data_IF_968010005405
#
_entry.id   IF_968010005405
#
_cell.length_a   1.000
_cell.length_b   1.000
_cell.length_c   1.000
_cell.angle_alpha   90.00
_cell.angle_beta   90.00
_cell.angle_gamma   90.00
#
_symmetry.space_group_name_H-M   'P 1'
#
loop_
_entity.id
_entity.type
_entity.pdbx_description
1 polymer ?
#
# COMPACT_ATOMS: atom_id res chain seq x y z
N UNK A 1 -14.70 17.78 23.98
CA UNK A 1 -13.17 17.18 24.65
C UNK A 1 -13.08 16.23 25.23
N UNK A 2 -13.52 16.43 26.92
CA UNK A 2 -12.75 15.65 27.82
C UNK A 2 -14.26 14.49 27.82
N UNK A 3 -15.61 14.39 27.30
CA UNK A 3 -16.26 13.24 27.25
C UNK A 3 -15.97 12.20 25.78
N UNK A 4 -15.63 12.88 24.82
CA UNK A 4 -14.84 12.15 23.50
C UNK A 4 -13.51 11.56 23.82
N UNK A 5 -12.60 12.60 24.69
CA UNK A 5 -11.63 11.44 25.27
C UNK A 5 -11.78 10.56 26.14
N UNK A 6 -12.27 10.26 27.12
CA UNK A 6 -13.06 9.53 27.76
C UNK A 6 -13.48 8.26 27.64
N UNK A 7 -14.20 8.77 26.08
CA UNK A 7 -15.11 7.20 25.18
C UNK A 7 -14.15 6.67 24.48
N UNK A 8 -12.75 7.03 24.17
CA UNK A 8 -11.25 6.22 23.46
C UNK A 8 -10.96 6.22 24.40
N UNK A 9 -10.64 6.58 26.07
CA UNK A 9 -9.95 5.68 26.77
C UNK A 9 -10.58 4.32 27.16
N UNK A 10 -12.10 4.60 27.12
CA UNK A 10 -12.74 3.26 27.52
C UNK A 10 -12.72 2.13 26.50
N UNK A 11 -12.90 2.59 25.31
CA UNK A 11 -13.33 1.44 24.37
C UNK A 11 -11.52 1.05 23.79
N UNK A 12 -10.41 2.23 24.20
CA UNK A 12 -8.74 1.30 24.43
C UNK A 12 -8.62 -0.37 25.61
N UNK A 13 -9.00 0.29 26.91
CA UNK A 13 -8.87 -0.15 27.99
C UNK A 13 -9.92 -1.45 27.59
N UNK A 14 -10.86 -1.54 27.04
CA UNK A 14 -11.65 -2.55 27.17
C UNK A 14 -10.60 -3.51 25.88
N UNK A 15 -10.60 -2.91 24.61
CA UNK A 15 -9.58 -3.53 23.68
C UNK A 15 -8.68 -4.30 24.64
N UNK A 16 -7.85 -4.01 25.28
CA UNK A 16 -6.49 -4.06 25.40
C UNK A 16 -6.99 -5.40 26.90
N UNK A 17 -7.56 -5.29 27.38
CA UNK A 17 -8.62 -6.21 28.53
C UNK A 17 -9.11 -7.44 28.01
N UNK A 18 -9.27 -7.28 27.28
CA UNK A 18 -10.47 -8.35 26.14
C UNK A 18 -8.83 -9.08 25.27
N UNK A 19 -8.10 -8.42 24.94
CA UNK A 19 -7.04 -9.30 24.81
C UNK A 19 -6.26 -10.00 25.85
N UNK A 20 -6.06 -9.51 26.79
CA UNK A 20 -5.21 -10.39 27.98
C UNK A 20 -6.15 -11.78 28.40
N UNK A 21 -7.73 -11.33 28.94
CA UNK A 21 -8.29 -12.75 28.93
C UNK A 21 -8.24 -13.61 28.34
N UNK A 22 -8.15 -13.08 26.80
CA UNK A 22 -8.39 -14.40 25.87
C UNK A 22 -6.70 -15.04 25.72
N UNK A 23 -6.00 -14.67 26.33
CA UNK A 23 -4.33 -15.08 26.19
C UNK A 23 -4.48 -16.59 27.04
N UNK A 24 -3.31 -17.56 26.26
CA UNK A 24 -3.31 -18.87 26.89
C UNK A 24 -2.49 -18.28 28.02
N UNK A 25 -2.15 -17.70 28.96
CA UNK A 25 -1.48 -17.13 29.91
C UNK A 25 -2.28 -18.12 30.93
N UNK A 26 -1.88 -18.42 32.10
CA UNK A 26 -1.87 -18.82 33.48
C UNK A 26 -2.50 -17.65 34.39
N UNK A 27 -3.58 -17.73 34.94
CA UNK A 27 -4.28 -16.67 35.87
C UNK A 27 -3.49 -15.46 36.42
N UNK A 28 -2.36 -16.09 37.25
CA UNK A 28 -1.03 -15.33 37.39
C UNK A 28 -0.56 -14.41 36.92
N UNK A 29 -0.55 -14.90 35.83
CA UNK A 29 0.40 -14.01 34.49
C UNK A 29 -0.76 -13.06 32.98
N UNK A 30 -2.19 -13.73 33.92
CA UNK A 30 -3.56 -12.57 33.29
C UNK A 30 -3.21 -11.43 33.91
N UNK A 31 -3.48 -11.87 35.49
CA UNK A 31 -3.39 -10.46 36.05
C UNK A 31 -2.50 -9.66 36.08
N UNK A 32 -1.02 -10.05 36.04
CA UNK A 32 0.26 -9.47 35.47
C UNK A 32 0.05 -8.55 34.05
N UNK A 33 -0.40 -9.34 33.32
CA UNK A 33 -0.27 -8.41 31.83
C UNK A 33 -1.54 -7.65 32.00
N UNK A 34 -2.66 -7.49 32.89
CA UNK A 34 -3.95 -6.88 32.78
C UNK A 34 -3.24 -5.58 33.43
N UNK A 35 -2.72 -5.75 34.82
CA UNK A 35 -1.73 -4.44 35.57
C UNK A 35 -0.94 -3.78 34.63
N UNK A 36 -0.05 -4.21 33.66
CA UNK A 36 0.92 -3.64 33.00
C UNK A 36 0.71 -3.04 31.74
N UNK A 37 -0.69 -3.71 31.61
CA UNK A 37 -0.90 -3.09 30.26
C UNK A 37 -2.57 -2.72 30.04
N UNK A 38 -3.52 -3.00 30.21
CA UNK A 38 -4.89 -2.28 30.26
C UNK A 38 -4.79 -1.49 31.65
N UNK A 39 -4.37 -1.49 32.40
CA UNK A 39 -4.60 -0.84 33.49
C UNK A 39 -3.63 0.66 33.92
N UNK A 40 -2.39 0.78 33.32
CA UNK A 40 -2.04 2.19 33.03
C UNK A 40 -2.60 2.86 32.08
N UNK A 41 -3.35 2.63 31.35
CA UNK A 41 -4.08 3.42 30.43
C UNK A 41 -4.96 4.48 31.06
N UNK A 42 -5.85 3.47 31.61
CA UNK A 42 -6.85 4.41 32.72
C UNK A 42 -5.95 5.07 34.00
N UNK A 43 -5.50 4.53 34.59
CA UNK A 43 -4.23 5.00 35.25
C UNK A 43 -3.79 6.57 35.06
N UNK A 44 -3.11 6.32 33.83
CA UNK A 44 -2.40 7.65 33.02
C UNK A 44 -3.34 8.49 32.64
N UNK A 45 -4.96 8.25 32.12
CA UNK A 45 -5.84 8.78 31.63
C UNK A 45 -6.90 9.37 33.30
N UNK A 46 -6.35 8.91 34.44
CA UNK A 46 -7.24 9.14 35.66
C UNK A 46 -6.54 10.83 36.33
N UNK A 47 -5.27 10.88 36.07
CA UNK A 47 -4.44 12.38 36.43
C UNK A 47 -5.01 13.00 35.40
N UNK A 48 -5.65 13.37 34.22
CA UNK A 48 -5.80 14.28 32.97
C UNK A 48 -7.21 14.34 32.87
N UNK A 49 -8.03 13.19 33.41
CA UNK A 49 -9.83 13.63 33.05
C UNK A 49 -10.31 13.18 34.31
N UNK A 50 -11.38 14.04 34.89
CA UNK A 50 -12.37 13.74 35.90
C UNK A 50 -13.26 12.81 35.65
N UNK A 51 -12.52 11.77 36.22
CA UNK A 51 -13.26 10.38 36.37
C UNK A 51 -14.30 10.24 37.81
N UNK A 52 -15.76 9.92 37.36
CA UNK A 52 -16.67 9.97 38.63
C UNK A 52 -16.32 8.69 38.94
N UNK A 53 -17.03 7.84 40.69
CA UNK A 53 -17.01 6.85 41.06
C UNK A 53 -17.67 5.90 40.27
N UNK A 54 -18.89 6.44 39.95
CA UNK A 54 -20.12 5.62 39.65
C UNK A 54 -19.67 5.26 37.57
N UNK A 55 -18.77 5.88 37.18
CA UNK A 55 -18.06 5.54 35.54
C UNK A 55 -17.35 4.73 35.52
N UNK A 56 -16.40 4.48 36.92
CA UNK A 56 -15.56 3.48 37.17
C UNK A 56 -15.98 2.40 37.21
N UNK A 57 -16.97 2.13 38.45
CA UNK A 57 -17.63 1.13 38.78
C UNK A 57 -18.62 1.00 37.65
N UNK A 58 -19.34 1.36 36.48
CA UNK A 58 -19.77 1.09 35.65
C UNK A 58 -18.48 0.13 34.29
N UNK A 59 -17.77 0.60 34.42
CA UNK A 59 -16.74 0.01 33.29
C UNK A 59 -16.05 -1.53 33.74
N UNK A 60 -15.62 -1.18 35.29
CA UNK A 60 -15.55 -2.66 36.17
C UNK A 60 -17.09 -3.58 35.86
N UNK A 61 -17.87 -3.18 36.12
CA UNK A 61 -19.38 -4.23 36.18
C UNK A 61 -19.20 -5.01 34.56
N UNK A 62 -19.03 -3.86 33.95
CA UNK A 62 -19.20 -4.47 32.50
C UNK A 62 -17.76 -5.57 32.10
N UNK A 63 -16.58 -5.11 32.45
CA UNK A 63 -15.38 -5.74 32.43
C UNK A 63 -15.83 -7.39 33.30
N UNK A 64 -16.28 -7.60 33.83
CA UNK A 64 -16.69 -8.57 34.83
C UNK A 64 -17.73 -9.56 34.19
N UNK A 65 -18.71 -9.03 33.89
CA UNK A 65 -19.67 -9.71 32.88
C UNK A 65 -19.19 -9.97 31.78
N UNK A 66 -18.62 -9.72 31.03
CA UNK A 66 -17.85 -10.50 30.12
C UNK A 66 -17.25 -11.48 30.09
N UNK A 67 -16.21 -11.35 30.93
CA UNK A 67 -15.26 -12.39 31.64
C UNK A 67 -15.91 -13.68 32.14
N UNK A 68 -17.05 -13.38 32.78
CA UNK A 68 -17.72 -14.16 33.24
C UNK A 68 -18.85 -15.05 32.52
N UNK A 69 -19.53 -14.46 31.49
CA UNK A 69 -20.22 -15.06 30.39
C UNK A 69 -19.01 -15.86 29.43
N UNK A 70 -17.97 -15.19 28.92
CA UNK A 70 -17.05 -16.36 28.39
C UNK A 70 -16.60 -17.15 28.65
N UNK A 71 -16.39 -17.78 30.54
CA UNK A 71 -15.96 -18.60 31.03
C UNK A 71 -17.35 -19.55 31.10
N UNK A 72 -18.50 -18.83 31.60
CA UNK A 72 -19.83 -19.65 31.72
C UNK A 72 -20.03 -20.93 30.17
N UNK A 73 -20.00 -19.88 29.22
CA UNK A 73 -20.12 -20.38 27.89
C UNK A 73 -18.98 -21.55 27.50
N UNK A 74 -18.05 -21.56 27.78
CA UNK A 74 -16.74 -22.23 27.30
C UNK A 74 -16.59 -23.39 28.65
N UNK A 75 -17.65 -23.79 29.72
CA UNK A 75 -17.55 -24.81 30.67
C UNK A 75 -17.80 -25.84 30.45
N UNK A 76 -17.41 -27.16 30.60
CA UNK A 76 -17.59 -27.85 30.77
C UNK A 76 -18.83 -28.80 31.62
N UNK A 77 -18.34 -28.09 33.03
CA UNK A 77 -19.30 -28.22 34.03
C UNK A 77 -21.06 -27.92 34.28
N UNK A 78 -21.88 -29.25 34.17
CA UNK A 78 -23.03 -29.52 34.43
C UNK A 78 -23.77 -27.96 34.85
N UNK A 79 -23.12 -27.89 36.13
CA UNK A 79 -23.76 -26.48 36.62
C UNK A 79 -23.77 -24.99 35.83
N UNK A 80 -22.66 -24.90 35.39
CA UNK A 80 -22.37 -23.45 34.12
C UNK A 80 -23.38 -23.42 33.47
N UNK A 81 -23.32 -24.98 32.59
CA UNK A 81 -24.31 -25.22 31.68
C UNK A 81 -25.73 -24.65 31.79
N UNK A 82 -26.26 -25.23 32.77
CA UNK A 82 -27.54 -24.67 33.06
C UNK A 82 -27.68 -23.36 33.42
N UNK A 83 -26.42 -22.00 34.06
CA UNK A 83 -26.77 -20.95 34.39
C UNK A 83 -26.84 -20.59 33.29
N UNK A 84 -25.95 -20.90 32.29
CA UNK A 84 -25.87 -20.48 30.42
C UNK A 84 -27.35 -20.33 29.98
N UNK A 85 -27.97 -21.53 30.56
CA UNK A 85 -29.60 -21.93 29.76
C UNK A 85 -30.40 -21.02 30.67
N UNK A 86 -30.27 -20.32 31.79
CA UNK A 86 -30.97 -19.40 32.43
C UNK A 86 -31.24 -17.86 32.01
N UNK A 87 -29.82 -17.79 31.16
CA UNK A 87 -29.98 -16.10 30.25
C UNK A 87 -29.77 -15.00 30.94
N UNK A 88 -29.34 -15.38 32.81
CA UNK A 88 -28.86 -14.81 33.87
C UNK A 88 -27.81 -14.06 33.49
N UNK A 89 -26.51 -14.71 32.39
CA UNK A 89 -25.64 -13.56 31.71
C UNK A 89 -25.54 -13.99 30.37
N UNK A 90 -25.50 -13.00 29.53
CA UNK A 90 -25.92 -12.87 28.08
C UNK A 90 -24.40 -13.57 27.52
N UNK A 91 -24.46 -14.62 26.81
CA UNK A 91 -23.79 -15.87 26.49
C UNK A 91 -23.83 -15.84 25.13
N UNK A 92 -24.93 -15.21 24.59
CA UNK A 92 -25.03 -15.27 22.69
C UNK A 92 -24.72 -14.63 22.36
N UNK A 93 -23.86 -12.76 22.61
CA UNK A 93 -23.69 -12.31 22.02
C UNK A 93 -21.93 -12.29 22.46
N UNK A 94 -21.63 -13.20 22.73
CA UNK A 94 -20.41 -13.78 22.74
C UNK A 94 -19.63 -14.07 21.57
N UNK A 95 -18.52 -13.12 20.69
CA UNK A 95 -18.13 -13.51 19.58
C UNK A 95 -16.74 -14.32 19.71
N UNK A 96 -16.73 -15.58 18.60
CA UNK A 96 -15.19 -15.41 18.73
C UNK A 96 -14.48 -14.92 18.75
N UNK A 97 -12.86 -15.71 19.47
CA UNK A 97 -11.61 -14.72 19.58
C UNK A 97 -11.41 -14.67 17.90
N UNK A 98 -11.46 -15.53 16.73
CA UNK A 98 -11.37 -15.40 15.44
C UNK A 98 -11.96 -14.78 14.83
N UNK A 99 -13.37 -14.38 14.71
CA UNK A 99 -14.17 -13.64 14.70
C UNK A 99 -14.36 -12.36 14.55
N UNK A 100 -13.86 -11.86 15.87
CA UNK A 100 -13.82 -10.98 16.40
C UNK A 100 -12.38 -10.41 15.99
N UNK A 101 -11.28 -11.03 15.91
CA UNK A 101 -10.57 -10.21 15.15
C UNK A 101 -10.28 -10.26 13.42
N UNK A 102 -11.18 -11.24 13.01
CA UNK A 102 -11.60 -10.57 11.58
C UNK A 102 -11.80 -9.09 11.55
N UNK A 103 -13.48 -9.16 12.66
CA UNK A 103 -14.23 -8.20 12.38
C UNK A 103 -13.15 -6.53 12.94
N UNK A 104 -12.47 -6.62 14.12
CA UNK A 104 -11.76 -5.61 14.80
C UNK A 104 -10.80 -5.43 13.58
N UNK A 105 -10.00 -6.13 12.89
CA UNK A 105 -9.27 -5.92 11.73
C UNK A 105 -9.74 -5.33 10.64
N UNK A 106 -11.07 -5.97 9.96
CA UNK A 106 -12.02 -5.46 9.05
C UNK A 106 -12.44 -3.59 9.42
N UNK A 107 -12.62 -3.82 10.47
CA UNK A 107 -13.31 -1.98 11.04
C UNK A 107 -12.04 -1.10 11.08
N UNK A 108 -10.80 -1.57 11.41
CA UNK A 108 -10.00 -1.10 11.24
C UNK A 108 -9.17 -0.49 10.19
N UNK A 109 -9.36 -1.29 9.19
CA UNK A 109 -8.95 -1.73 7.57
C UNK A 109 -9.91 -0.25 7.04
N UNK A 110 -11.35 -0.28 7.48
CA UNK A 110 -12.60 0.47 7.33
C UNK A 110 -11.96 2.20 7.67
N UNK A 111 -11.78 1.89 9.06
CA UNK A 111 -11.31 3.35 8.93
C UNK A 111 -9.93 4.37 8.77
N UNK A 112 -9.37 3.27 8.57
CA UNK A 112 -7.79 3.50 7.65
C UNK A 112 -8.28 4.15 6.26
N UNK A 113 -8.91 3.24 5.90
CA UNK A 113 -9.70 3.25 4.23
C UNK A 113 -10.05 4.57 4.40
N UNK A 114 -11.13 4.73 4.81
CA UNK A 114 -11.64 6.23 5.47
C UNK A 114 -10.86 7.68 5.47
N UNK A 115 -9.42 7.64 6.14
CA UNK A 115 -8.81 8.38 6.32
C UNK A 115 -8.22 9.24 4.78
N UNK A 116 -8.72 10.50 4.71
CA UNK A 116 -8.17 11.66 3.85
C UNK A 116 -6.93 11.42 3.16
N UNK A 117 -5.99 11.41 3.95
CA UNK A 117 -4.23 11.68 2.93
C UNK A 117 -4.63 9.87 3.66
N UNK A 118 -4.29 9.05 4.25
CA UNK A 118 -3.48 8.16 4.80
C UNK A 118 -4.05 6.94 4.27
N UNK A 119 -5.51 7.02 3.92
CA UNK A 119 -6.07 5.99 2.85
C UNK A 119 -6.28 6.41 1.46
N UNK A 120 -5.62 7.43 0.78
CA UNK A 120 -5.86 7.92 -0.44
C UNK A 120 -5.79 6.76 -0.64
N UNK A 121 -4.15 6.44 -1.22
CA UNK A 121 -3.58 5.21 -1.81
C UNK A 121 -4.63 4.19 -2.33
N UNK A 122 -5.28 3.57 -1.10
CA UNK A 122 -5.57 2.46 -1.39
C UNK A 122 -7.25 3.08 -2.00
N UNK A 123 -8.00 4.30 -1.98
CA UNK A 123 -9.17 5.14 -2.75
C UNK A 123 -8.83 5.21 -3.84
N UNK A 124 -7.50 5.44 -4.26
CA UNK A 124 -7.22 6.01 -5.45
C UNK A 124 -6.37 4.54 -6.60
N UNK A 125 -6.46 3.33 -5.77
CA UNK A 125 -5.53 2.35 -6.48
C UNK A 125 -7.10 1.66 -7.15
N UNK A 126 -6.76 1.70 -8.69
CA UNK A 126 -7.62 1.52 -9.57
C UNK A 126 -7.51 -0.04 -9.58
N UNK A 127 -8.88 -0.35 -9.94
CA UNK A 127 -9.44 -1.76 -10.14
C UNK A 127 -8.37 -2.77 -10.58
N UNK A 128 -7.80 -2.37 -12.08
CA UNK A 128 -6.44 -2.85 -12.39
C UNK A 128 -5.70 -2.86 -12.18
N UNK A 129 -5.05 -2.42 -10.71
CA UNK A 129 -3.98 -2.94 -10.29
C UNK A 129 -4.13 -3.98 -9.10
N UNK A 130 -3.47 -5.25 -9.61
CA UNK A 130 -2.83 -6.15 -9.12
C UNK A 130 -2.45 -5.95 -7.22
N UNK A 131 -3.20 -6.29 -6.68
CA UNK A 131 -2.93 -5.67 -4.96
C UNK A 131 -1.52 -6.84 -4.81
N UNK A 132 -1.74 -8.16 -5.05
CA UNK A 132 -0.63 -8.97 -4.46
C UNK A 132 0.14 -9.02 -5.15
N UNK A 133 0.62 -7.99 -6.03
CA UNK A 133 1.79 -7.71 -6.98
C UNK A 133 2.51 -6.14 -6.09
N UNK A 134 1.41 -5.74 -6.16
CA UNK A 134 2.24 -4.02 -5.73
C UNK A 134 3.10 -3.99 -4.24
N UNK A 135 3.04 -5.28 -3.89
CA UNK A 135 3.13 -5.69 -1.83
C UNK A 135 4.56 -5.57 -1.99
N UNK A 136 5.31 -4.89 -2.65
CA UNK A 136 6.87 -4.84 -2.41
C UNK A 136 7.56 -5.56 -0.90
N UNK A 137 6.97 -5.00 -0.18
CA UNK A 137 7.12 -5.36 1.36
C UNK A 137 7.56 -7.06 1.68
N UNK A 138 6.72 -7.93 0.68
CA UNK A 138 6.56 -9.00 0.66
C UNK A 138 8.25 -10.27 0.59
N UNK A 139 9.37 -8.84 0.11
CA UNK A 139 10.38 -9.78 -0.94
C UNK A 139 11.22 -9.29 0.08
N UNK A 140 11.42 -8.26 1.39
CA UNK A 140 12.37 -8.08 1.84
C UNK A 140 13.58 -7.98 1.77
N UNK A 141 13.69 -6.97 0.18
CA UNK A 141 14.80 -7.03 -0.07
C UNK A 141 15.48 -5.46 0.09
N UNK A 142 15.48 -4.70 0.68
CA UNK A 142 14.89 -3.18 0.75
C UNK A 142 15.76 -3.50 2.43
N UNK A 143 15.95 -2.33 2.77
CA UNK A 143 16.45 -2.13 4.29
C UNK A 143 15.58 -1.43 4.82
N UNK A 144 15.01 -1.46 6.24
CA UNK A 144 13.89 -1.31 7.17
C UNK A 144 14.01 -0.08 7.04
N UNK A 145 14.63 1.10 6.79
CA UNK A 145 14.42 2.30 6.92
C UNK A 145 13.82 3.12 5.31
N UNK A 146 14.27 2.32 4.07
CA UNK A 146 13.83 2.56 3.27
C UNK A 146 13.02 2.40 2.88
N UNK A 147 12.31 1.01 3.69
CA UNK A 147 10.34 0.52 3.34
C UNK A 147 9.70 1.28 4.07
N UNK A 148 10.32 1.78 5.53
CA UNK A 148 9.69 3.24 6.45
C UNK A 148 9.23 4.20 5.82
N UNK A 149 10.20 4.69 4.58
CA UNK A 149 10.10 5.84 3.87
C UNK A 149 9.49 5.81 2.74
N UNK A 150 9.75 4.99 2.26
CA UNK A 150 7.86 3.92 0.97
C UNK A 150 7.12 3.80 1.30
N UNK A 151 6.90 3.40 2.46
CA UNK A 151 5.40 3.44 3.41
C UNK A 151 4.83 4.82 3.70
N UNK A 152 5.93 5.96 4.12
CA UNK A 152 5.61 7.26 4.47
C UNK A 152 5.00 8.09 3.56
N UNK A 153 6.34 7.42 2.21
CA UNK A 153 5.57 8.34 0.82
C UNK A 153 4.24 7.78 0.34
N UNK A 154 3.66 6.45 0.48
CA UNK A 154 2.67 6.30 -0.47
C UNK A 154 1.19 6.42 0.73
N UNK A 155 1.53 6.34 1.94
CA UNK A 155 -0.01 6.74 3.24
C UNK A 155 0.13 8.52 3.02
N UNK A 156 1.26 9.30 2.11
CA UNK A 156 1.54 10.53 2.05
C UNK A 156 1.62 11.32 3.56
N UNK A 157 2.23 10.88 4.20
CA UNK A 157 2.10 11.05 5.69
C UNK A 157 4.10 11.55 5.76
N UNK A 158 4.85 12.09 4.25
CA UNK A 158 5.94 12.97 4.43
C UNK A 158 5.90 14.42 4.32
N UNK A 159 6.53 15.34 5.06
CA UNK A 159 6.41 16.71 5.20
C UNK A 159 6.08 17.39 4.17
N UNK A 160 5.12 17.11 2.88
CA UNK A 160 5.05 17.76 1.66
C UNK A 160 4.35 19.45 2.57
N UNK A 161 4.23 20.53 1.49
CA UNK A 161 3.85 21.82 2.02
C UNK A 161 1.74 20.89 1.57
N UNK A 162 1.69 20.32 1.19
CA UNK A 162 -0.13 19.85 1.42
C UNK A 162 -0.10 19.33 2.81
N UNK A 163 0.73 18.75 3.19
CA UNK A 163 0.41 18.44 5.25
C UNK A 163 0.86 19.63 5.65
N UNK A 164 2.13 20.40 5.48
CA UNK A 164 2.05 21.37 6.20
C UNK A 164 0.84 22.39 6.17
N UNK A 165 0.42 22.44 5.63
CA UNK A 165 -1.18 23.51 5.12
C UNK A 165 -2.22 23.03 5.66
N UNK A 166 -2.67 21.80 5.38
CA UNK A 166 -3.90 21.42 6.22
C UNK A 166 -3.61 20.72 7.86
N UNK A 167 -2.53 20.09 8.05
CA UNK A 167 -2.24 19.39 9.62
C UNK A 167 -1.49 20.58 10.06
N UNK A 168 -0.01 21.03 9.70
CA UNK A 168 0.38 21.61 10.78
C UNK A 168 0.38 23.13 10.91
N UNK A 169 -0.54 23.35 9.71
CA UNK A 169 -0.35 24.86 9.96
C UNK A 169 0.57 25.66 9.80
N UNK A 170 1.58 25.45 9.04
CA UNK A 170 2.99 25.92 9.49
C UNK A 170 3.31 27.07 8.06
N UNK A 171 2.73 26.51 6.76
CA UNK A 171 2.80 27.54 5.60
C UNK A 171 1.47 28.43 5.08
N UNK A 172 1.74 29.11 4.37
CA UNK A 172 0.94 29.91 3.63
C UNK A 172 0.16 29.01 2.33
N UNK A 173 0.53 28.20 1.79
CA UNK A 173 -0.12 27.75 0.27
C UNK A 173 0.28 26.17 0.43
N UNK A 174 -0.56 25.64 -0.08
CA UNK A 174 -0.55 23.94 -0.66
C UNK A 174 0.48 23.48 -1.52
N UNK A 175 0.37 24.77 -2.13
CA UNK A 175 1.61 24.67 -3.45
C UNK A 175 2.73 24.19 -3.46
N UNK A 176 2.82 23.35 -4.79
CA UNK A 176 4.05 22.85 -4.93
C UNK A 176 5.35 23.95 -4.88
N UNK A 177 6.00 23.41 -4.21
CA UNK A 177 7.28 24.54 -3.92
C UNK A 177 8.36 24.36 -5.11
N UNK A 178 7.90 23.77 -5.93
CA UNK A 178 8.74 23.90 -7.56
C UNK A 178 8.37 24.28 -8.43
N UNK A 179 6.75 23.73 -8.56
CA UNK A 179 6.37 24.27 -9.65
C UNK A 179 4.89 25.39 -9.76
N UNK A 180 4.65 25.24 -8.16
CA UNK A 180 3.68 26.70 -8.20
C UNK A 180 2.19 26.45 -8.36
N UNK A 181 1.85 25.42 -8.90
CA UNK A 181 0.78 24.76 -9.81
C UNK A 181 -0.12 24.50 -9.03
N UNK A 182 0.30 23.01 -8.65
CA UNK A 182 -0.89 21.98 -8.03
C UNK A 182 -0.65 22.07 -6.43
N UNK A 183 -1.17 21.02 -5.67
CA UNK A 183 -0.79 20.96 -4.57
C UNK A 183 0.28 19.93 -4.54
N UNK A 184 0.83 20.35 -3.51
CA UNK A 184 2.71 19.41 -3.21
C UNK A 184 1.55 17.68 -2.14
N UNK A 185 1.30 17.04 -3.21
CA UNK A 185 1.08 15.31 -2.78
C UNK A 185 2.50 14.99 -3.20
N UNK A 186 2.56 13.49 -2.91
CA UNK A 186 3.31 12.88 -3.23
C UNK A 186 3.48 12.32 -4.44
N UNK A 187 2.20 12.12 -4.73
CA UNK A 187 1.71 12.09 -6.50
C UNK A 187 2.28 12.71 -7.20
N UNK A 188 1.78 13.95 -6.84
CA UNK A 188 2.52 15.23 -7.35
C UNK A 188 4.18 15.47 -7.67
N UNK A 189 4.73 14.97 -6.79
CA UNK A 189 6.31 15.77 -6.94
C UNK A 189 6.40 13.73 -7.48
N UNK A 190 5.96 12.92 -7.35
CA UNK A 190 6.67 11.66 -8.02
C UNK A 190 6.15 11.24 -9.40
N UNK A 191 4.92 12.34 -10.18
CA UNK A 191 4.68 11.96 -11.48
C UNK A 191 3.95 12.88 -12.14
N UNK A 192 3.45 14.24 -11.30
CA UNK A 192 3.11 15.43 -12.11
C UNK A 192 3.63 16.45 -12.59
N UNK A 193 4.75 16.77 -11.85
CA UNK A 193 5.70 17.82 -11.15
C UNK A 193 6.49 18.16 -12.35
N UNK A 194 5.78 18.94 -13.44
CA UNK A 194 6.88 19.60 -15.09
C UNK A 194 8.02 19.63 -14.42
N UNK A 195 8.47 20.48 -12.97
CA UNK A 195 10.20 20.80 -13.08
C UNK A 195 10.43 19.36 -12.91
N UNK A 196 10.23 18.62 -12.37
CA UNK A 196 10.62 17.25 -12.47
C UNK A 196 10.71 16.00 -13.38
N UNK A 197 9.77 16.50 -14.31
CA UNK A 197 9.41 15.70 -15.65
C UNK A 197 10.83 15.91 -16.37
N UNK A 198 11.82 16.65 -16.98
CA UNK A 198 12.33 16.87 -17.87
C UNK A 198 14.02 15.98 -16.94
N UNK A 199 14.15 15.71 -16.04
CA UNK A 199 15.14 14.84 -15.53
C UNK A 199 14.97 13.27 -14.77
N UNK A 200 14.18 13.93 -13.29
CA UNK A 200 14.17 12.54 -12.65
C UNK A 200 13.22 11.73 -13.02
N UNK A 201 12.23 12.31 -14.24
CA UNK A 201 10.97 11.15 -14.36
C UNK A 201 12.18 10.39 -16.27
N UNK A 202 12.41 11.49 -16.48
CA UNK A 202 13.21 10.53 -17.59
C UNK A 202 14.44 9.59 -17.00
N UNK A 203 15.46 10.20 -16.01
CA UNK A 203 16.24 9.11 -15.32
C UNK A 203 15.51 8.00 -15.31
N UNK A 204 14.67 7.69 -14.36
CA UNK A 204 13.81 6.64 -13.95
C UNK A 204 12.85 6.22 -15.07
N UNK A 205 12.64 6.60 -16.55
CA UNK A 205 11.97 5.57 -17.41
C UNK A 205 13.45 5.23 -18.18
N UNK A 206 14.87 5.69 -18.22
CA UNK A 206 15.77 5.14 -18.87
C UNK A 206 16.29 4.33 -17.98
N UNK A 207 16.23 4.54 -16.95
CA UNK A 207 17.29 3.34 -15.96
C UNK A 207 16.28 1.83 -16.14
N UNK A 208 14.54 2.49 -15.87
CA UNK A 208 13.69 0.35 -16.04
C UNK A 208 14.06 0.17 -17.74
N UNK A 209 14.32 0.76 -18.63
CA UNK A 209 14.29 0.75 -19.87
C UNK A 209 15.74 -0.31 -20.04
N UNK A 210 16.86 0.28 -19.47
CA UNK A 210 18.03 0.00 -19.53
C UNK A 210 17.78 -1.56 -18.73
N UNK A 211 17.27 -2.06 -18.04
CA UNK A 211 17.36 -3.18 -17.14
C UNK A 211 16.23 -4.14 -17.78
N UNK A 212 15.56 -3.77 -18.64
CA UNK A 212 14.87 -4.25 -19.67
C UNK A 212 15.44 -4.95 -20.44
N UNK A 213 16.52 -3.77 -21.35
CA UNK A 213 17.32 -4.31 -22.83
C UNK A 213 18.50 -4.85 -22.09
N UNK A 214 18.89 -5.21 -20.89
CA UNK A 214 20.10 -6.18 -20.37
C UNK A 214 19.75 -7.28 -20.06
N UNK A 215 18.47 -7.10 -19.84
CA UNK A 215 17.98 -8.87 -19.63
C UNK A 215 17.61 -9.33 -21.00
N UNK A 216 16.97 -8.70 -21.83
CA UNK A 216 16.67 -8.93 -23.53
C UNK A 216 17.91 -9.84 -24.12
N UNK A 217 19.14 -9.06 -23.58
CA UNK A 217 20.26 -9.14 -24.35
C UNK A 217 20.69 -10.67 -23.67
N UNK A 218 20.72 -10.61 -22.40
CA UNK A 218 20.38 -12.11 -21.70
C UNK A 218 20.12 -13.15 -22.59
N UNK A 219 18.55 -13.08 -21.99
CA UNK A 219 17.65 -14.08 -23.09
C UNK A 219 18.56 -14.71 -24.78
N UNK A 220 18.62 -13.62 -25.11
CA UNK A 220 18.71 -13.93 -26.55
C UNK A 220 20.46 -14.13 -26.81
N UNK A 221 21.04 -14.41 -25.81
CA UNK A 221 22.73 -14.18 -25.91
C UNK A 221 23.26 -13.34 -26.85
N UNK A 222 23.01 -12.12 -26.41
CA UNK A 222 23.95 -10.89 -26.88
C UNK A 222 24.89 -10.47 -26.28
N UNK A 223 25.40 -9.45 -26.36
CA UNK A 223 26.15 -8.79 -25.88
C UNK A 223 25.52 -7.59 -24.88
N UNK A 224 26.63 -7.98 -23.40
CA UNK A 224 26.13 -7.64 -22.37
C UNK A 224 26.53 -7.07 -21.07
N UNK A 225 26.70 -5.86 -20.48
CA UNK A 225 27.48 -5.87 -19.20
C UNK A 225 27.29 -7.01 -18.41
N UNK A 226 28.03 -7.50 -17.33
CA UNK A 226 27.94 -8.33 -16.43
C UNK A 226 26.86 -8.25 -15.31
N UNK A 227 26.95 -6.42 -15.25
CA UNK A 227 25.86 -6.08 -13.99
C UNK A 227 25.12 -5.69 -14.79
N UNK A 228 24.02 -5.22 -14.47
CA UNK A 228 22.58 -4.26 -14.68
C UNK A 228 23.24 -3.07 -14.75
N UNK A 229 23.32 -2.69 -14.10
CA UNK A 229 23.48 -0.71 -13.80
C UNK A 229 24.70 -0.10 -14.46
N UNK A 230 26.18 -0.93 -15.05
CA UNK A 230 26.97 -0.72 -15.62
C UNK A 230 26.47 -0.89 -17.40
N UNK A 231 25.79 -1.90 -17.83
CA UNK A 231 25.18 -1.60 -19.09
C UNK A 231 24.85 -0.32 -19.87
N UNK A 232 25.31 -0.42 -20.30
CA UNK A 232 24.81 0.60 -22.02
C UNK A 232 24.19 -0.33 -22.87
N UNK A 233 22.39 0.51 -23.06
CA UNK A 233 22.32 -0.18 -24.44
C UNK A 233 22.88 0.78 -25.75
N UNK A 234 22.99 -0.29 -26.66
CA UNK A 234 23.64 0.11 -27.65
C UNK A 234 21.90 -0.07 -28.55
N UNK A 235 22.17 1.19 -29.63
CA UNK A 235 20.96 1.57 -30.85
C UNK A 235 20.52 0.65 -31.26
N UNK A 236 21.52 -0.46 -31.61
CA UNK A 236 21.17 -1.68 -32.25
C UNK A 236 22.07 -2.81 -31.67
N UNK A 237 21.43 -3.58 -31.39
CA UNK A 237 22.47 -5.17 -31.52
C UNK A 237 21.69 -6.32 -31.93
N UNK A 238 22.29 -7.28 -32.63
CA UNK A 238 21.54 -7.94 -33.53
C UNK A 238 22.47 -9.42 -33.97
N UNK A 239 21.84 -10.61 -33.83
CA UNK A 239 22.62 -11.82 -33.96
C UNK A 239 21.78 -12.14 -35.43
N UNK A 240 21.72 -13.80 -36.14
CA UNK A 240 21.33 -14.47 -36.90
C UNK A 240 19.99 -14.21 -36.83
N UNK A 241 19.46 -14.18 -35.78
CA UNK A 241 18.38 -15.14 -35.63
C UNK A 241 17.30 -13.52 -34.54
N UNK A 242 18.13 -12.46 -33.85
CA UNK A 242 17.56 -12.07 -33.32
C UNK A 242 17.93 -10.21 -33.42
N UNK A 243 17.21 -9.39 -33.87
CA UNK A 243 17.52 -7.91 -33.44
C UNK A 243 16.78 -7.14 -32.77
N UNK A 244 17.38 -6.72 -31.25
CA UNK A 244 16.77 -5.33 -30.59
C UNK A 244 17.60 -3.85 -30.92
N UNK A 245 16.41 -3.38 -31.07
CA UNK A 245 16.76 -1.91 -31.62
C UNK A 245 15.73 -1.05 -30.43
N UNK A 246 17.09 -0.12 -30.18
CA UNK A 246 16.83 0.62 -28.67
C UNK A 246 16.60 2.34 -29.66
N UNK A 247 15.88 2.88 -28.58
CA UNK A 247 15.41 4.30 -29.33
C UNK A 247 15.79 5.04 -30.56
N UNK A 248 15.37 4.11 -31.22
CA UNK A 248 15.13 3.84 -32.62
C UNK A 248 14.18 4.04 -33.51
N UNK A 249 14.73 5.05 -34.70
CA UNK A 249 13.38 5.61 -35.34
C UNK A 249 13.05 4.35 -36.62
N UNK A 250 12.01 4.05 -36.61
CA UNK A 250 11.57 3.00 -37.76
C UNK A 250 10.75 3.60 -39.10
N UNK A 251 11.52 3.78 -40.17
CA UNK A 251 11.22 3.72 -41.38
C UNK A 251 10.09 3.54 -41.52
N UNK A 252 8.92 4.52 -42.15
CA UNK A 252 8.09 4.18 -42.91
C UNK A 252 7.75 4.75 -43.98
N UNK A 253 6.86 3.36 -44.83
CA UNK A 253 6.87 4.18 -46.45
C UNK A 253 5.33 5.39 -46.58
N UNK A 254 4.74 5.81 -45.16
CA UNK A 254 3.73 6.74 -45.30
C UNK A 254 4.03 7.44 -43.66
N UNK A 255 3.75 8.60 -43.42
CA UNK A 255 3.97 9.75 -42.46
C UNK A 255 3.35 9.07 -41.36
N UNK A 256 3.69 7.96 -40.08
CA UNK A 256 3.33 7.66 -38.85
C UNK A 256 4.01 8.70 -38.08
N UNK A 257 3.06 9.20 -37.43
CA UNK A 257 3.82 9.89 -36.10
C UNK A 257 4.70 9.70 -34.82
N UNK A 258 3.75 8.32 -34.47
CA UNK A 258 4.50 7.15 -33.31
C UNK A 258 5.65 6.70 -33.73
N UNK A 259 7.02 6.72 -34.63
CA UNK A 259 7.21 5.64 -35.12
C UNK A 259 8.89 5.21 -34.34
N UNK A 260 8.99 5.68 -32.51
CA UNK A 260 10.17 5.64 -32.13
C UNK A 260 9.84 4.87 -30.70
N UNK A 261 9.62 3.96 -30.80
CA UNK A 261 9.20 2.88 -29.35
C UNK A 261 10.68 2.60 -28.11
N UNK A 262 10.86 3.05 -27.44
CA UNK A 262 11.92 2.81 -26.50
C UNK A 262 12.31 1.11 -26.61
N UNK A 263 11.87 0.19 -26.94
CA UNK A 263 12.58 -0.96 -27.29
C UNK A 263 11.99 -1.78 -28.46
N UNK A 264 12.35 -2.51 -29.63
CA UNK A 264 11.74 -3.31 -30.57
C UNK A 264 12.86 -4.55 -30.58
N UNK A 265 12.06 -5.69 -30.57
CA UNK A 265 12.70 -7.08 -30.68
C UNK A 265 12.08 -7.45 -31.90
N UNK A 266 13.15 -7.95 -32.63
CA UNK A 266 13.01 -8.47 -34.32
C UNK A 266 13.34 -9.86 -33.94
N UNK A 267 12.34 -10.82 -34.55
CA UNK A 267 12.29 -12.67 -34.39
C UNK A 267 12.31 -12.85 -35.34
N UNK A 268 13.91 -12.87 -36.42
CA UNK A 268 14.33 -13.05 -37.84
C UNK A 268 13.34 -14.65 -38.40
N UNK A 269 13.63 -15.41 -37.28
CA UNK A 269 13.01 -16.62 -37.83
C UNK A 269 11.88 -16.52 -37.88
N UNK A 270 11.08 -16.10 -36.87
CA UNK A 270 9.29 -15.91 -36.82
C UNK A 270 8.78 -15.51 -37.48
N UNK A 271 9.44 -14.20 -37.90
CA UNK A 271 9.41 -12.83 -38.64
C UNK A 271 7.69 -12.51 -37.61
N UNK A 272 8.40 -12.34 -36.53
CA UNK A 272 7.43 -11.72 -35.71
C UNK A 272 8.42 -10.51 -34.69
N UNK A 273 7.78 -9.00 -34.57
CA UNK A 273 8.15 -8.17 -33.78
C UNK A 273 7.68 -7.51 -33.15
N UNK A 274 8.37 -7.43 -31.77
CA UNK A 274 7.72 -7.14 -30.68
C UNK A 274 7.68 -5.37 -29.93
N UNK A 275 6.78 -4.85 -30.00
CA UNK A 275 7.30 -3.48 -29.70
C UNK A 275 7.02 -3.15 -28.01
N UNK A 276 8.08 -2.93 -27.35
CA UNK A 276 8.19 -2.58 -26.10
C UNK A 276 8.26 -1.18 -25.89
N UNK A 277 7.33 -0.39 -24.83
CA UNK A 277 7.14 0.90 -24.67
C UNK A 277 7.13 1.07 -22.58
N UNK A 278 8.10 1.64 -22.58
CA UNK A 278 8.23 2.26 -21.18
C UNK A 278 6.62 3.15 -20.73
N UNK A 279 6.71 2.67 -19.35
CA UNK A 279 5.81 4.25 -18.52
C UNK A 279 6.02 4.09 -17.10
N UNK A 280 6.51 4.68 -16.75
CA UNK A 280 6.79 4.88 -15.01
C UNK A 280 5.70 5.79 -14.08
N UNK A 281 4.07 5.67 -14.67
CA UNK A 281 3.14 6.71 -13.92
C UNK A 281 2.92 6.28 -12.69
N UNK A 282 1.83 7.19 -12.06
CA UNK A 282 1.61 6.81 -10.73
C UNK A 282 0.97 5.89 -10.60
N UNK A 283 0.53 5.08 -9.37
CA UNK A 283 -0.42 4.01 -9.31
C UNK A 283 -1.96 4.23 -9.71
N UNK A 284 -2.75 5.02 -9.94
CA UNK A 284 -3.55 5.34 -10.06
C UNK A 284 -4.17 5.77 -11.44
N UNK A 285 -2.77 5.84 -12.23
CA UNK A 285 -2.64 6.64 -13.60
C UNK A 285 -2.38 5.02 -14.83
N UNK A 286 -1.97 3.86 -13.76
CA UNK A 286 -1.56 2.52 -14.42
C UNK A 286 -1.95 2.25 -16.19
N UNK A 287 -3.80 2.03 -15.57
CA UNK A 287 -4.59 1.93 -16.82
C UNK A 287 -4.72 2.41 -17.77
N UNK A 288 -4.96 4.14 -17.36
CA UNK A 288 -5.24 4.71 -18.42
C UNK A 288 -3.42 5.60 -19.37
N UNK A 289 -2.48 4.71 -18.78
CA UNK A 289 -1.33 5.31 -19.49
C UNK A 289 -1.04 3.64 -20.48
N UNK A 290 -1.39 2.87 -19.62
CA UNK A 290 -1.45 1.50 -20.93
C UNK A 290 -2.30 2.02 -22.30
N UNK A 291 -3.64 2.07 -22.05
CA UNK A 291 -4.09 2.52 -23.08
C UNK A 291 -3.91 3.39 -23.71
N UNK A 292 -3.13 4.66 -23.70
CA UNK A 292 -2.67 5.47 -24.28
C UNK A 292 -1.32 5.00 -25.24
N UNK A 293 -0.83 4.53 -24.48
CA UNK A 293 0.28 3.74 -25.39
C UNK A 293 -0.13 2.74 -26.29
N UNK A 294 -0.84 2.00 -26.00
CA UNK A 294 -1.37 0.80 -26.78
C UNK A 294 -1.66 1.48 -28.33
N UNK A 295 -2.77 2.87 -28.09
CA UNK A 295 -3.28 3.33 -28.96
C UNK A 295 -2.21 3.87 -29.50
N UNK A 296 -1.38 4.69 -29.01
CA UNK A 296 -0.17 5.40 -30.07
C UNK A 296 0.84 4.91 -30.66
N UNK A 297 0.72 3.39 -30.23
CA UNK A 297 1.74 2.55 -31.07
C UNK A 297 0.94 2.06 -32.01
N UNK A 298 -0.54 1.74 -32.23
CA UNK A 298 -1.54 0.81 -32.73
C UNK A 298 -1.14 0.71 -34.06
N UNK A 299 -0.88 2.06 -35.06
CA UNK A 299 -0.60 2.18 -36.68
C UNK A 299 0.34 1.22 -36.72
N UNK A 300 1.73 1.91 -35.64
CA UNK A 300 3.07 0.97 -35.64
C UNK A 300 2.77 -0.53 -35.84
N UNK A 301 2.22 -1.02 -34.97
CA UNK A 301 2.03 -2.57 -35.46
C UNK A 301 1.01 -2.90 -35.92
N UNK A 302 0.09 -2.24 -36.70
CA UNK A 302 -0.38 -2.75 -38.46
C UNK A 302 0.54 -2.89 -39.10
N UNK A 303 1.44 -2.37 -39.43
CA UNK A 303 2.73 -2.06 -40.01
C UNK A 303 3.38 -3.22 -39.89
N UNK A 304 3.83 -3.68 -38.94
CA UNK A 304 4.65 -4.97 -38.74
C UNK A 304 4.01 -6.07 -39.20
N UNK A 305 2.55 -6.00 -38.54
CA UNK A 305 1.74 -7.34 -39.49
C UNK A 305 1.47 -7.72 -41.10
N UNK A 306 2.02 -6.41 -41.56
CA UNK A 306 1.88 -6.26 -43.22
C UNK A 306 3.31 -6.80 -43.72
N UNK A 307 4.27 -7.17 -42.57
CA UNK A 307 5.82 -7.45 -42.87
C UNK A 307 5.74 -9.02 -43.43
N UNK A 308 5.03 -9.79 -42.60
CA UNK A 308 4.83 -11.18 -42.82
C UNK A 308 3.74 -11.80 -43.51
N UNK A 309 3.49 -11.26 -44.39
CA UNK A 309 2.78 -11.76 -45.26
C UNK A 309 3.54 -11.31 -47.05
#
# INVERSE_FOLDING_TARGET
MEGEMKRKFVKEYGMRLRLVLKSKLNGRNKIMAMNTWAVPLLRYGAGVLKWTKDEIAAMDRKTQENSLGWYVKNSVEPLLQQVAKTGVIETERCETKENFKKKAVEELEKAWIDKKMYGQYNRDLGKEVDREKTWWLKKGDLKPETEALLCAAQEQALRTNYVKFHIDRTVESPLCRLCGEKGEHITHLISECKKLAQKEYKRRHDNVARIVHWKLCGLYQLEKAEKWYEHQPNGVIESDNVKILWDFNIQCDHAIECRRPDIVVVLKKEKECKIIDIAVPGDCRIGIKETEKVEKYEELKRKFGKYGQ
#
